data_IF_387925487469
#
_entry.id   IF_387925487469
#
_cell.length_a   1.000
_cell.length_b   1.000
_cell.length_c   1.000
_cell.angle_alpha   90.00
_cell.angle_beta   90.00
_cell.angle_gamma   90.00
#
_symmetry.space_group_name_H-M   'P 1'
#
loop_
_entity.id
_entity.type
_entity.pdbx_description
1 polymer ?
#
# COMPACT_ATOMS: atom_id res chain seq x y z
N UNK A 1 20.93 25.00 -7.42
CA UNK A 1 22.07 25.03 -6.76
C UNK A 1 22.34 25.45 -5.56
N UNK A 2 21.91 26.24 -5.30
CA UNK A 2 22.40 26.95 -4.00
C UNK A 2 21.74 25.97 -2.78
N UNK A 3 21.47 24.21 -2.72
CA UNK A 3 21.40 23.87 -1.46
C UNK A 3 22.51 22.43 -1.49
N UNK A 4 23.73 23.00 -2.77
CA UNK A 4 24.38 21.48 -2.90
C UNK A 4 25.48 22.19 -1.99
N UNK A 5 26.31 21.14 -1.36
CA UNK A 5 27.27 20.93 -0.43
C UNK A 5 28.73 21.88 -0.98
N UNK A 6 29.37 23.04 -0.18
CA UNK A 6 30.34 23.69 -0.91
C UNK A 6 30.79 23.06 -1.75
N UNK A 7 31.62 21.98 -1.45
CA UNK A 7 32.87 21.07 -2.08
C UNK A 7 31.96 20.55 -3.61
N UNK A 8 32.12 21.33 -4.53
CA UNK A 8 31.23 21.18 -6.19
C UNK A 8 32.42 20.63 -7.16
N UNK A 9 32.34 19.59 -7.73
CA UNK A 9 33.00 19.42 -9.28
C UNK A 9 32.25 19.55 -9.95
N UNK A 10 32.25 19.66 -11.67
CA UNK A 10 31.74 19.77 -12.58
C UNK A 10 32.74 18.54 -13.67
N UNK A 11 31.82 17.81 -14.40
CA UNK A 11 32.65 16.25 -14.98
C UNK A 11 32.37 17.52 -16.36
N UNK A 12 32.81 16.99 -17.37
CA UNK A 12 32.85 17.54 -18.85
C UNK A 12 31.66 17.05 -19.62
N UNK A 13 31.11 15.59 -18.60
CA UNK A 13 29.40 15.12 -18.79
C UNK A 13 28.39 15.50 -18.39
N UNK A 14 28.78 17.12 -17.60
CA UNK A 14 27.70 18.17 -16.99
C UNK A 14 27.27 17.79 -15.53
N UNK A 15 27.99 16.66 -15.12
CA UNK A 15 27.32 16.18 -13.90
C UNK A 15 27.94 17.22 -12.72
N UNK A 16 27.66 17.49 -11.40
CA UNK A 16 27.88 18.29 -10.23
C UNK A 16 28.36 17.60 -9.33
N UNK A 17 29.58 17.20 -9.31
CA UNK A 17 29.92 16.20 -7.72
C UNK A 17 30.00 17.05 -6.10
N UNK A 18 29.64 16.32 -5.47
CA UNK A 18 29.62 16.67 -4.07
C UNK A 18 29.47 15.74 -3.12
N UNK A 19 30.16 15.40 -1.82
CA UNK A 19 29.84 14.64 -0.89
C UNK A 19 28.51 14.35 -0.68
N UNK A 20 27.94 12.93 -0.89
CA UNK A 20 26.70 12.43 -0.79
C UNK A 20 26.20 12.92 0.53
N UNK A 21 24.93 12.98 0.79
CA UNK A 21 24.90 13.08 2.54
C UNK A 21 23.65 11.90 2.56
N UNK A 22 23.37 11.47 1.48
CA UNK A 22 22.17 10.16 1.30
C UNK A 22 23.07 8.93 1.67
N UNK A 23 24.57 8.94 1.83
CA UNK A 23 25.11 7.77 2.82
C UNK A 23 24.93 7.15 3.89
N UNK A 24 24.96 8.01 4.98
CA UNK A 24 24.95 8.20 6.29
C UNK A 24 23.32 7.81 6.68
N UNK A 25 22.13 8.07 5.91
CA UNK A 25 20.89 7.68 5.92
C UNK A 25 20.55 5.95 5.00
N UNK A 26 21.74 5.58 4.84
CA UNK A 26 21.74 4.36 4.11
C UNK A 26 22.80 3.39 3.82
N UNK A 27 23.06 3.06 5.50
CA UNK A 27 24.13 1.98 5.84
C UNK A 27 25.38 2.79 5.76
N UNK A 28 26.01 3.70 5.02
CA UNK A 28 27.67 3.87 4.29
C UNK A 28 28.07 4.91 5.39
N UNK A 29 29.31 5.03 5.76
CA UNK A 29 29.93 6.13 6.63
C UNK A 29 29.95 7.14 5.58
N UNK A 30 30.04 8.52 6.02
CA UNK A 30 29.65 10.02 5.79
C UNK A 30 30.97 10.41 4.58
N UNK A 31 29.88 10.58 2.83
CA UNK A 31 30.83 10.58 2.27
C UNK A 31 31.83 11.66 2.45
N UNK A 32 33.25 11.41 1.78
CA UNK A 32 34.50 12.31 2.08
C UNK A 32 34.68 12.43 0.61
N UNK A 33 34.19 11.73 -0.34
CA UNK A 33 34.74 11.43 -1.78
C UNK A 33 34.56 12.16 -3.00
N UNK A 34 33.50 12.76 -2.63
CA UNK A 34 32.15 13.43 -4.05
C UNK A 34 31.58 12.61 -4.49
N UNK A 35 31.30 11.30 -3.92
CA UNK A 35 30.29 10.14 -4.85
C UNK A 35 28.85 10.60 -5.25
N UNK A 36 28.70 12.12 -4.47
CA UNK A 36 27.51 12.40 -5.08
C UNK A 36 27.40 13.14 -6.46
N UNK A 37 26.35 12.95 -7.49
CA UNK A 37 26.70 13.77 -8.69
C UNK A 37 24.99 14.20 -8.79
N UNK A 38 25.03 15.17 -8.88
CA UNK A 38 23.65 16.05 -9.72
C UNK A 38 23.76 16.34 -11.21
N UNK A 39 22.87 16.12 -11.78
CA UNK A 39 22.86 16.15 -13.37
C UNK A 39 21.85 17.28 -13.79
N UNK A 40 21.63 18.15 -13.68
CA UNK A 40 20.92 19.15 -14.07
C UNK A 40 20.43 19.42 -16.04
N UNK A 41 19.37 19.28 -16.11
CA UNK A 41 18.56 19.53 -17.75
C UNK A 41 17.60 20.14 -17.62
N UNK A 42 17.55 21.61 -18.47
CA UNK A 42 16.61 22.43 -18.28
C UNK A 42 16.26 23.01 -16.61
N UNK A 43 14.84 22.59 -16.21
CA UNK A 43 14.00 22.44 -15.50
C UNK A 43 14.57 21.22 -14.37
N UNK A 44 14.70 20.40 -15.01
CA UNK A 44 14.93 18.45 -14.61
C UNK A 44 16.20 18.64 -13.89
N UNK A 45 16.22 17.68 -12.85
CA UNK A 45 17.57 16.73 -12.56
C UNK A 45 17.34 15.59 -12.03
N UNK A 46 18.38 14.89 -12.00
CA UNK A 46 19.04 13.87 -11.31
C UNK A 46 19.93 13.59 -10.47
N UNK A 47 20.11 12.92 -9.68
CA UNK A 47 21.11 12.59 -8.78
C UNK A 47 21.39 11.00 -8.83
N UNK A 48 22.59 11.08 -8.49
CA UNK A 48 23.12 9.58 -8.64
C UNK A 48 24.60 9.50 -7.24
N UNK A 49 23.85 8.37 -6.22
CA UNK A 49 25.24 8.71 -5.27
C UNK A 49 26.39 7.39 -5.71
N UNK A 50 27.65 7.28 -6.49
CA UNK A 50 27.86 6.20 -6.78
C UNK A 50 28.54 5.34 -5.57
N UNK A 51 28.07 5.41 -4.00
CA UNK A 51 28.33 4.96 -3.41
C UNK A 51 27.15 3.70 -2.88
N UNK A 52 26.47 4.38 -2.04
CA UNK A 52 25.31 3.74 -1.59
C UNK A 52 24.22 3.09 -3.08
N UNK A 53 24.56 3.95 -3.74
CA UNK A 53 23.42 3.57 -5.25
C UNK A 53 22.45 4.03 -4.91
N UNK A 54 22.32 5.70 -4.52
CA UNK A 54 20.88 6.10 -3.95
C UNK A 54 20.79 6.80 -5.14
N UNK A 55 20.18 6.70 -5.84
CA UNK A 55 18.80 7.35 -6.85
C UNK A 55 17.91 8.74 -6.51
N UNK A 56 17.47 9.82 -7.19
CA UNK A 56 16.54 10.47 -7.08
C UNK A 56 16.46 11.06 -8.06
N UNK A 57 15.32 11.65 -8.41
CA UNK A 57 15.25 12.50 -10.00
C UNK A 57 13.63 13.73 -9.48
N UNK A 58 13.77 14.60 -10.17
CA UNK A 58 12.61 15.69 -10.45
C UNK A 58 12.58 15.84 -12.46
N UNK A 59 11.46 16.09 -12.21
CA UNK A 59 10.85 16.46 -13.73
C UNK A 59 9.50 17.48 -13.36
N UNK A 60 10.14 18.68 -13.80
CA UNK A 60 9.02 19.35 -14.02
C UNK A 60 7.41 19.11 -14.65
N UNK A 61 6.53 19.37 -13.96
CA UNK A 61 5.03 18.98 -14.17
C UNK A 61 4.61 17.40 -13.41
N UNK A 62 5.34 16.93 -12.56
CA UNK A 62 5.32 15.74 -11.80
C UNK A 62 5.50 16.15 -10.27
N UNK A 63 4.60 15.66 -9.54
CA UNK A 63 4.96 15.42 -7.77
C UNK A 63 6.33 15.43 -7.70
N UNK A 64 7.30 15.57 -6.66
CA UNK A 64 8.35 15.13 -5.80
C UNK A 64 8.12 13.50 -5.95
N UNK A 65 8.90 12.72 -6.10
CA UNK A 65 8.87 11.46 -5.61
C UNK A 65 9.08 11.23 -3.99
N UNK A 66 9.06 10.16 -3.91
CA UNK A 66 9.37 10.08 -2.26
C UNK A 66 11.04 9.84 -1.87
N UNK A 67 11.66 9.65 -2.88
CA UNK A 67 13.55 9.25 -2.96
C UNK A 67 13.54 11.00 -3.09
N UNK A 68 13.15 12.05 -3.90
CA UNK A 68 13.35 13.17 -4.06
C UNK A 68 13.52 14.29 -2.92
N UNK A 69 12.11 13.78 -2.44
CA UNK A 69 11.86 14.95 -1.01
C UNK A 69 12.69 14.41 0.26
N UNK A 70 12.89 12.92 0.25
CA UNK A 70 14.64 12.71 1.12
C UNK A 70 15.60 13.14 0.57
N UNK A 71 15.80 13.42 -0.66
CA UNK A 71 16.74 13.69 -0.67
C UNK A 71 17.50 15.32 -0.29
N UNK A 72 16.09 16.01 -0.82
CA UNK A 72 16.11 17.95 -0.39
C UNK A 72 15.87 17.81 0.98
N UNK A 73 15.50 17.06 1.59
CA UNK A 73 15.52 17.18 3.12
C UNK A 73 16.58 17.15 3.68
N UNK A 74 17.60 16.03 3.50
CA UNK A 74 18.93 15.78 4.06
C UNK A 74 20.05 16.46 3.36
N UNK A 75 19.62 17.65 2.85
CA UNK A 75 20.08 19.17 1.92
C UNK A 75 19.87 20.07 2.61
N UNK A 76 18.91 19.97 3.08
CA UNK A 76 18.70 21.05 4.68
C UNK A 76 17.25 22.07 3.96
N UNK A 77 16.87 21.19 2.94
CA UNK A 77 15.91 22.00 2.72
C UNK A 77 14.58 22.13 3.25
N UNK A 78 13.66 22.79 3.99
CA UNK A 78 12.71 22.80 5.17
C UNK A 78 11.29 22.33 4.18
N UNK A 79 10.28 21.72 4.88
CA UNK A 79 9.33 21.26 4.31
C UNK A 79 8.32 22.13 3.61
N UNK A 80 8.29 23.19 4.03
CA UNK A 80 7.59 24.53 3.28
C UNK A 80 7.95 24.35 2.04
N UNK A 81 9.24 24.78 1.83
CA UNK A 81 9.91 25.27 0.32
C UNK A 81 9.96 24.24 -0.41
N UNK A 82 10.38 22.47 0.18
CA UNK A 82 10.01 21.19 -0.61
C UNK A 82 8.28 21.45 -1.41
N UNK A 83 7.01 21.88 0.07
CA UNK A 83 5.72 22.06 -0.12
C UNK A 83 5.43 22.74 -1.90
N UNK A 84 6.04 23.71 -1.71
CA UNK A 84 6.01 24.53 -2.90
C UNK A 84 6.58 24.65 -4.02
N UNK A 85 7.96 23.96 -4.01
CA UNK A 85 8.43 23.25 -5.21
C UNK A 85 7.70 21.89 -5.84
N UNK A 86 7.20 21.81 -5.21
CA UNK A 86 5.97 20.25 -5.67
C UNK A 86 4.78 20.91 -5.94
N UNK A 87 3.98 21.87 -5.27
CA UNK A 87 2.83 23.15 -6.31
C UNK A 87 3.56 23.57 -7.16
N UNK A 88 4.64 23.93 -7.31
CA UNK A 88 4.28 24.78 -8.81
C UNK A 88 4.74 23.71 -9.93
N UNK A 89 5.56 22.82 -9.65
CA UNK A 89 5.31 21.78 -10.67
C UNK A 89 4.62 21.28 -10.62
N UNK A 90 3.33 21.18 -10.22
CA UNK A 90 2.01 20.64 -10.68
C UNK A 90 1.39 21.38 -11.86
N UNK A 91 1.99 22.66 -11.21
CA UNK A 91 1.04 23.67 -12.53
C UNK A 91 1.30 23.72 -13.83
N UNK A 92 2.87 23.07 -14.04
CA UNK A 92 3.51 23.20 -14.96
C UNK A 92 3.00 21.64 -15.64
N UNK A 93 1.71 21.06 -15.23
CA UNK A 93 1.81 19.55 -15.75
C UNK A 93 1.47 19.54 -16.48
N UNK A 94 1.43 19.12 -17.76
CA UNK A 94 0.99 19.21 -19.31
C UNK A 94 0.05 17.72 -19.69
N UNK A 95 -0.99 18.02 -20.54
CA UNK A 95 -2.15 17.77 -20.88
C UNK A 95 -1.83 16.34 -21.33
N UNK A 96 -0.56 16.35 -22.32
CA UNK A 96 -0.08 15.19 -23.04
C UNK A 96 0.58 14.36 -21.82
N UNK A 97 1.11 15.00 -20.69
CA UNK A 97 2.43 14.07 -19.63
C UNK A 97 0.68 13.54 -18.80
N UNK A 98 -0.38 13.76 -18.55
CA UNK A 98 -1.38 13.66 -17.79
C UNK A 98 -2.21 12.22 -18.83
N UNK A 99 -1.88 11.82 -20.04
CA UNK A 99 -2.25 10.82 -20.74
C UNK A 99 -0.91 10.14 -20.53
N UNK A 100 0.38 9.88 -20.78
CA UNK A 100 1.17 8.98 -20.31
C UNK A 100 1.25 8.53 -19.02
N UNK A 101 1.28 9.49 -18.08
CA UNK A 101 1.09 9.24 -16.83
C UNK A 101 -0.64 8.15 -16.54
N UNK A 102 -1.54 7.86 -17.30
CA UNK A 102 -2.58 7.20 -17.40
C UNK A 102 -1.81 5.98 -18.15
N UNK A 103 -1.46 6.25 -19.42
CA UNK A 103 -0.25 4.73 -19.99
C UNK A 103 0.78 3.92 -19.47
N UNK A 104 0.94 5.04 -18.39
CA UNK A 104 2.04 4.16 -17.47
C UNK A 104 1.73 3.32 -16.34
N UNK A 105 0.70 3.74 -15.42
CA UNK A 105 -0.71 3.25 -14.91
C UNK A 105 -1.30 2.17 -15.37
N UNK A 106 -1.07 1.68 -16.83
CA UNK A 106 -1.55 0.15 -17.63
C UNK A 106 -0.74 -0.75 -17.65
N UNK A 107 0.63 -0.23 -17.66
CA UNK A 107 1.80 -0.98 -17.41
C UNK A 107 2.33 -2.33 -16.78
N UNK A 108 1.75 -2.32 -15.51
CA UNK A 108 2.04 -3.35 -14.18
C UNK A 108 0.52 -4.03 -13.96
N UNK A 109 -0.15 -4.29 -14.83
CA UNK A 109 -1.54 -4.98 -14.81
C UNK A 109 -1.49 -5.84 -12.93
N UNK A 110 -1.76 -5.79 -12.20
CA UNK A 110 -1.87 -6.25 -10.87
C UNK A 110 -2.34 -7.52 -11.14
N UNK A 111 -2.21 -8.71 -10.95
CA UNK A 111 -2.64 -9.95 -11.24
C UNK A 111 -2.64 -10.49 -10.10
N UNK A 112 -3.91 -11.39 -9.93
CA UNK A 112 -3.69 -12.42 -9.04
C UNK A 112 -3.95 -13.89 -9.34
N UNK A 113 -2.98 -15.29 -9.07
CA UNK A 113 -3.43 -15.97 -9.96
C UNK A 113 -4.64 -16.89 -9.34
N UNK A 114 -5.59 -17.04 -10.65
CA UNK A 114 -6.57 -17.79 -9.82
C UNK A 114 -6.63 -19.15 -8.75
N UNK A 115 -7.01 -19.00 -7.72
CA UNK A 115 -7.66 -20.55 -7.33
C UNK A 115 -8.44 -21.22 -6.62
N UNK A 116 -8.67 -22.37 -6.97
CA UNK A 116 -9.56 -23.68 -6.77
C UNK A 116 -10.02 -23.37 -5.07
N UNK A 117 -11.47 -23.18 -4.57
CA UNK A 117 -11.44 -23.65 -3.37
C UNK A 117 -11.38 -25.20 -2.75
N UNK A 118 -10.91 -25.64 -1.91
CA UNK A 118 -11.45 -27.21 -1.39
C UNK A 118 -12.78 -27.56 -1.47
N UNK A 119 -12.12 -29.20 -2.10
CA UNK A 119 -13.44 -29.93 -2.64
C UNK A 119 -14.73 -30.26 -1.42
N UNK A 120 -13.91 -29.81 -0.47
CA UNK A 120 -15.00 -30.23 0.81
C UNK A 120 -16.01 -29.10 1.31
N UNK A 121 -15.50 -27.65 0.64
CA UNK A 121 -16.60 -26.88 1.26
C UNK A 121 -17.82 -26.41 0.19
N UNK A 122 -18.81 -26.08 1.44
CA UNK A 122 -20.03 -25.97 0.60
C UNK A 122 -20.59 -24.66 1.00
N UNK A 123 -21.64 -23.76 0.43
CA UNK A 123 -22.01 -22.34 0.91
C UNK A 123 -22.61 -22.88 2.04
N UNK A 124 -22.60 -21.72 2.73
CA UNK A 124 -23.51 -21.76 3.76
C UNK A 124 -25.01 -21.52 3.60
N UNK A 125 -25.45 -22.54 4.39
CA UNK A 125 -27.11 -22.62 4.06
C UNK A 125 -28.12 -22.05 4.97
N UNK A 126 -29.25 -21.83 4.71
CA UNK A 126 -29.92 -21.26 6.23
C UNK A 126 -30.36 -21.96 7.44
N UNK A 127 -29.56 -23.47 7.11
CA UNK A 127 -30.17 -24.33 8.03
C UNK A 127 -28.93 -24.64 8.84
N UNK A 128 -27.62 -23.60 8.74
CA UNK A 128 -26.08 -23.36 9.84
C UNK A 128 -26.26 -22.50 10.56
N UNK A 129 -27.42 -22.74 11.94
CA UNK A 129 -27.51 -21.51 12.53
C UNK A 129 -26.40 -21.35 13.06
N UNK A 130 -25.11 -22.08 13.49
CA UNK A 130 -24.31 -22.12 14.41
C UNK A 130 -22.83 -21.17 13.84
N UNK A 131 -23.13 -21.20 12.46
CA UNK A 131 -22.22 -20.28 11.61
C UNK A 131 -22.91 -18.80 11.71
N UNK A 132 -24.03 -18.88 11.07
CA UNK A 132 -24.62 -17.92 10.98
C UNK A 132 -24.87 -16.46 12.43
N UNK A 133 -25.11 -17.81 13.46
CA UNK A 133 -24.88 -16.87 14.78
C UNK A 133 -23.37 -16.25 15.17
N UNK A 134 -22.56 -16.61 14.51
CA UNK A 134 -21.32 -16.17 14.75
C UNK A 134 -20.70 -14.93 13.82
N UNK A 135 -21.18 -14.93 12.50
CA UNK A 135 -21.14 -13.88 11.77
C UNK A 135 -22.51 -12.82 12.20
N UNK A 136 -23.47 -13.19 12.61
CA UNK A 136 -24.29 -11.70 13.25
C UNK A 136 -23.45 -11.16 14.65
N UNK A 137 -22.88 -12.02 15.50
CA UNK A 137 -22.27 -11.91 16.17
C UNK A 137 -20.90 -10.90 16.28
N UNK A 138 -20.69 -10.90 15.11
CA UNK A 138 -19.67 -10.66 14.53
C UNK A 138 -20.06 -8.81 13.77
N UNK A 139 -21.45 -8.65 13.52
CA UNK A 139 -22.22 -7.52 12.97
C UNK A 139 -22.26 -7.65 11.32
N UNK A 140 -21.98 -8.98 10.83
CA UNK A 140 -22.15 -9.17 9.49
C UNK A 140 -22.99 -10.41 9.24
N UNK A 141 -24.03 -9.36 7.89
CA UNK A 141 -24.80 -10.44 7.51
C UNK A 141 -24.64 -11.95 6.69
N UNK A 142 -25.05 -12.98 7.28
CA UNK A 142 -24.62 -13.88 6.83
C UNK A 142 -25.03 -14.44 5.35
N UNK A 143 -25.85 -13.78 4.92
CA UNK A 143 -26.10 -13.41 3.65
C UNK A 143 -25.57 -12.34 2.07
N UNK A 144 -25.02 -11.83 3.08
CA UNK A 144 -24.23 -10.75 2.15
C UNK A 144 -22.85 -10.65 1.59
N UNK A 145 -22.42 -12.22 1.62
CA UNK A 145 -21.25 -12.85 0.73
C UNK A 145 -21.48 -14.30 1.06
N UNK A 146 -20.78 -14.61 0.00
CA UNK A 146 -20.64 -16.31 -0.51
C UNK A 146 -19.40 -17.12 1.32
N UNK A 147 -20.40 -16.87 1.83
CA UNK A 147 -19.77 -17.50 2.90
C UNK A 147 -19.63 -18.88 2.88
N UNK A 148 -18.25 -19.92 2.75
CA UNK A 148 -18.04 -21.45 2.78
C UNK A 148 -17.72 -22.09 3.92
N UNK A 149 -18.73 -23.09 4.48
CA UNK A 149 -18.15 -24.07 5.26
C UNK A 149 -17.69 -25.35 5.39
N UNK A 150 -17.29 -26.05 5.91
CA UNK A 150 -17.22 -27.42 6.03
C UNK A 150 -17.44 -28.27 7.54
N UNK A 151 -19.13 -28.42 7.52
CA UNK A 151 -19.43 -28.34 8.81
C UNK A 151 -19.43 -30.59 8.88
N UNK A 152 -19.27 -31.17 7.54
CA UNK A 152 -19.13 -32.83 7.98
C UNK A 152 -18.09 -33.12 8.06
N UNK A 153 -17.20 -32.20 7.80
CA UNK A 153 -15.25 -32.46 7.85
C UNK A 153 -15.07 -32.75 9.47
N UNK A 154 -13.80 -33.74 9.61
CA UNK A 154 -13.30 -33.83 11.12
C UNK A 154 -11.96 -33.03 11.26
N UNK A 155 -11.09 -32.51 12.40
CA UNK A 155 -10.28 -32.15 12.79
C UNK A 155 -9.97 -30.68 12.39
N UNK A 156 -8.98 -30.38 11.57
CA UNK A 156 -8.08 -29.14 11.18
C UNK A 156 -9.62 -28.42 10.27
N UNK A 157 -10.36 -29.66 9.30
CA UNK A 157 -11.25 -28.96 8.63
C UNK A 157 -12.32 -29.08 9.07
N UNK A 158 -12.53 -28.69 10.58
CA UNK A 158 -14.45 -28.46 10.61
C UNK A 158 -14.32 -27.42 11.68
N UNK A 159 -15.40 -26.99 11.98
CA UNK A 159 -16.04 -25.59 12.89
C UNK A 159 -15.11 -24.55 12.25
N UNK A 160 -15.29 -24.60 10.91
CA UNK A 160 -14.62 -23.01 10.49
C UNK A 160 -15.38 -22.30 9.34
N UNK A 161 -15.68 -20.95 9.40
CA UNK A 161 -16.34 -19.98 8.30
C UNK A 161 -14.91 -20.08 6.65
N UNK A 162 -15.31 -20.05 6.06
CA UNK A 162 -14.33 -20.19 4.90
C UNK A 162 -14.96 -18.88 4.22
N UNK A 163 -13.95 -17.83 4.11
CA UNK A 163 -14.09 -16.06 3.08
C UNK A 163 -13.20 -16.39 1.71
N UNK A 164 -13.73 -16.84 0.62
CA UNK A 164 -13.65 -16.36 -0.36
C UNK A 164 -12.69 -14.93 -0.59
N UNK A 165 -11.46 -15.52 -1.50
CA UNK A 165 -11.43 -13.61 -1.96
C UNK A 165 -11.67 -13.58 -2.93
N UNK A 166 -11.74 -12.61 -3.85
CA UNK A 166 -12.01 -11.93 -5.18
C UNK A 166 -11.16 -11.15 -5.60
N UNK A 167 -10.35 -10.87 -6.65
CA UNK A 167 -10.08 -9.44 -7.44
C UNK A 167 -10.63 -10.30 -8.98
N UNK A 168 -11.13 -9.07 -9.42
CA UNK A 168 -12.05 -8.99 -11.36
C UNK A 168 -13.01 -10.40 -11.13
N UNK A 169 -13.66 -10.78 -10.58
CA UNK A 169 -14.21 -11.44 -9.78
C UNK A 169 -13.83 -12.73 -9.99
N UNK A 170 -12.95 -13.52 -9.72
CA UNK A 170 -12.03 -14.47 -9.71
C UNK A 170 -11.86 -14.39 -7.90
N UNK A 171 -11.73 -16.25 -7.68
CA UNK A 171 -11.47 -16.50 -6.83
C UNK A 171 -9.63 -16.64 -6.56
N UNK A 172 -9.02 -16.03 -5.76
CA UNK A 172 -7.70 -16.07 -5.84
C UNK A 172 -6.94 -16.29 -4.32
N UNK A 173 -7.60 -16.76 -3.72
CA UNK A 173 -7.60 -17.26 -2.13
C UNK A 173 -8.83 -17.82 -1.41
N UNK A 174 -8.27 -17.86 -0.39
CA UNK A 174 -9.40 -17.58 0.83
C UNK A 174 -8.87 -17.72 2.59
N UNK A 175 -9.50 -17.58 3.27
CA UNK A 175 -9.44 -17.08 4.47
C UNK A 175 -10.69 -18.67 5.30
N UNK A 176 -9.69 -18.74 5.77
CA UNK A 176 -10.41 -19.95 7.09
C UNK A 176 -10.64 -19.39 8.83
N UNK A 177 -11.50 -19.12 9.14
CA UNK A 177 -12.07 -18.51 10.42
C UNK A 177 -12.38 -19.95 11.15
N UNK A 178 -12.07 -20.61 12.59
CA UNK A 178 -12.08 -21.27 13.50
C UNK A 178 -12.71 -20.75 14.37
N UNK A 179 -14.04 -21.44 14.79
CA UNK A 179 -15.44 -21.21 15.57
C UNK A 179 -14.52 -22.02 16.96
N UNK A 180 -14.11 -22.39 16.84
CA UNK A 180 -12.98 -23.32 18.51
C UNK A 180 -12.02 -22.11 18.78
N UNK A 181 -11.70 -23.37 20.34
CA UNK A 181 -10.76 -22.24 20.86
C UNK A 181 -8.72 -23.01 20.11
N UNK A 182 -8.28 -23.29 18.83
CA UNK A 182 -7.82 -23.67 18.60
C UNK A 182 -6.95 -22.53 18.03
N UNK A 183 -5.78 -23.00 17.90
CA UNK A 183 -4.24 -21.73 17.32
C UNK A 183 -3.56 -22.35 16.44
N UNK A 184 -3.50 -21.53 15.14
CA UNK A 184 -3.98 -20.22 14.81
C UNK A 184 -5.75 -19.95 15.22
N UNK A 185 -5.84 -18.82 14.95
CA UNK A 185 -7.45 -18.90 14.86
C UNK A 185 -7.56 -19.05 13.18
N UNK A 186 -7.27 -18.19 12.75
CA UNK A 186 -7.28 -18.19 11.30
C UNK A 186 -6.03 -19.02 10.31
N UNK A 187 -6.46 -19.91 9.35
CA UNK A 187 -5.51 -20.10 8.01
C UNK A 187 -6.31 -19.45 6.75
N UNK A 188 -4.63 -18.96 6.36
CA UNK A 188 -5.58 -17.67 5.11
C UNK A 188 -3.95 -18.94 3.80
N UNK A 189 -4.90 -19.06 2.58
CA UNK A 189 -4.34 -18.80 1.59
C UNK A 189 -4.18 -17.46 0.42
N UNK A 190 -2.93 -16.71 0.69
CA UNK A 190 -3.04 -15.37 0.63
C UNK A 190 -2.11 -15.20 -0.48
N UNK A 191 -2.20 -13.96 -1.55
CA UNK A 191 -1.02 -14.16 -2.44
C UNK A 191 -0.57 -12.68 -1.96
N UNK A 192 0.64 -13.25 -2.19
CA UNK A 192 1.70 -11.37 -1.96
C UNK A 192 0.53 -10.16 -2.45
N UNK A 193 0.87 -9.35 -1.89
CA UNK A 193 0.11 -7.71 -2.29
C UNK A 193 -1.62 -8.06 -2.32
N UNK A 194 -1.79 -9.04 -1.87
CA UNK A 194 -3.60 -9.31 -2.50
C UNK A 194 -4.21 -8.37 -1.24
N UNK A 195 -5.32 -7.19 -1.67
CA UNK A 195 -6.14 -6.42 -0.50
C UNK A 195 -7.34 -7.04 -0.45
N UNK A 196 -7.92 -7.73 0.24
CA UNK A 196 -9.58 -7.81 0.43
C UNK A 196 -10.49 -6.90 0.19
N UNK A 197 -11.78 -7.05 -0.30
CA UNK A 197 -12.82 -6.71 -0.41
C UNK A 197 -12.84 -4.95 -1.83
N UNK A 198 -11.44 -5.25 -2.55
CA UNK A 198 -11.22 -4.89 -3.44
C UNK A 198 -12.49 -4.98 -4.48
N UNK A 199 -12.91 -5.80 -4.72
CA UNK A 199 -14.22 -6.05 -5.66
C UNK A 199 -15.44 -5.68 -4.99
N UNK A 200 -15.80 -5.50 -4.07
CA UNK A 200 -16.78 -5.50 -3.27
C UNK A 200 -17.09 -3.52 -3.19
N UNK A 201 -15.94 -2.92 -3.71
CA UNK A 201 -15.89 -1.34 -3.97
C UNK A 201 -17.16 -1.10 -4.88
N UNK A 202 -17.93 -0.16 -4.50
CA UNK A 202 -18.64 0.17 -5.37
C UNK A 202 -18.20 1.67 -6.21
N UNK A 203 -18.98 1.76 -7.37
CA UNK A 203 -18.53 2.93 -8.51
C UNK A 203 -18.74 4.29 -7.96
N UNK A 204 -19.80 4.53 -7.34
CA UNK A 204 -20.28 5.52 -6.64
C UNK A 204 -19.69 5.93 -5.41
N UNK A 205 -18.99 5.34 -4.79
CA UNK A 205 -18.01 5.34 -3.84
C UNK A 205 -16.55 6.17 -3.85
N UNK A 206 -16.38 7.60 -2.66
CA UNK A 206 -15.80 8.61 -3.40
C UNK A 206 -14.65 7.96 -2.02
N UNK A 207 -14.76 7.46 -1.65
CA UNK A 207 -13.73 7.20 -0.28
C UNK A 207 -13.63 5.64 -0.04
N UNK A 208 -12.38 5.47 0.19
CA UNK A 208 -12.54 4.07 1.00
C UNK A 208 -12.09 3.96 2.08
N UNK A 209 -12.49 2.59 3.03
CA UNK A 209 -11.67 2.41 4.73
C UNK A 209 -11.00 1.65 4.37
N UNK A 210 -9.82 1.49 4.72
CA UNK A 210 -8.88 0.67 5.06
C UNK A 210 -8.78 -0.07 6.66
N UNK A 211 -8.76 -1.63 6.83
CA UNK A 211 -8.56 -2.04 7.94
C UNK A 211 -7.54 -3.33 7.92
N UNK A 212 -6.93 -3.72 9.10
CA UNK A 212 -6.26 -4.76 9.57
C UNK A 212 -6.67 -6.27 9.32
N UNK A 213 -8.36 -6.22 9.95
CA UNK A 213 -8.84 -7.66 10.05
C UNK A 213 -9.95 -7.48 8.77
N UNK A 214 -10.06 -9.07 8.12
CA UNK A 214 -11.13 -9.85 7.25
C UNK A 214 -12.60 -9.52 7.45
N UNK A 215 -12.83 -9.48 9.20
CA UNK A 215 -14.33 -9.26 9.51
C UNK A 215 -14.81 -7.72 9.55
N UNK A 216 -13.88 -6.93 9.99
CA UNK A 216 -14.13 -5.43 10.34
C UNK A 216 -14.40 -4.98 8.73
N UNK A 217 -13.30 -5.68 7.58
CA UNK A 217 -14.08 -5.39 6.51
C UNK A 217 -15.31 -5.66 6.01
N UNK A 218 -15.58 -7.25 5.93
CA UNK A 218 -16.66 -7.69 5.41
C UNK A 218 -18.08 -6.64 5.87
N UNK A 219 -17.79 -6.20 7.40
CA UNK A 219 -19.07 -5.58 8.35
C UNK A 219 -19.29 -4.02 7.87
N UNK A 220 -18.80 -3.58 6.84
CA UNK A 220 -18.52 -2.12 6.51
C UNK A 220 -18.29 -1.77 5.29
N UNK A 221 -18.23 -3.35 4.20
CA UNK A 221 -17.46 -3.55 2.35
C UNK A 221 -16.21 -2.37 2.30
N UNK A 222 -15.18 -2.69 3.52
CA UNK A 222 -14.11 -2.02 3.41
C UNK A 222 -13.36 -2.70 2.99
N UNK A 223 -11.89 -2.50 2.69
CA UNK A 223 -10.62 -2.50 2.28
C UNK A 223 -9.99 -3.57 3.36
N UNK A 224 -9.34 -5.09 3.75
CA UNK A 224 -8.38 -5.24 4.32
C UNK A 224 -7.10 -5.29 4.30
N UNK A 225 -6.24 -5.00 4.76
CA UNK A 225 -4.81 -5.64 4.21
C UNK A 225 -4.33 -6.54 5.03
N UNK A 226 -5.34 -7.31 5.71
CA UNK A 226 -5.35 -8.36 6.48
C UNK A 226 -4.02 -8.88 7.07
N UNK A 227 -2.83 -7.85 7.67
CA UNK A 227 -1.17 -7.57 8.43
C UNK A 227 -2.06 -6.71 8.84
N UNK A 228 -0.14 -6.52 10.13
CA UNK A 228 -0.14 -4.98 10.92
C UNK A 228 0.64 -3.91 9.78
N UNK A 229 0.41 -4.45 8.60
CA UNK A 229 0.93 -3.07 8.15
C UNK A 229 0.98 -3.17 6.52
N UNK A 230 0.89 -2.01 6.03
CA UNK A 230 0.68 -1.97 4.38
C UNK A 230 1.50 -2.36 3.02
N UNK A 231 2.08 -3.08 2.74
CA UNK A 231 3.07 -3.63 1.52
C UNK A 231 3.14 -2.40 0.30
N UNK A 232 4.23 -2.16 -0.35
CA UNK A 232 4.07 -1.95 -1.37
C UNK A 232 3.25 -1.97 -2.49
N UNK A 233 2.89 -3.18 -2.55
CA UNK A 233 2.19 -4.11 -3.34
C UNK A 233 0.89 -3.58 -3.11
N UNK A 234 0.46 -3.78 -2.10
CA UNK A 234 -1.02 -2.93 -1.63
C UNK A 234 -1.31 -2.11 -1.79
N UNK A 235 -0.48 -1.05 -1.39
CA UNK A 235 -0.42 0.16 -1.43
C UNK A 235 -0.75 0.93 -2.88
N UNK A 236 0.04 0.26 -3.78
CA UNK A 236 -0.38 0.30 -5.24
C UNK A 236 -1.62 -0.69 -5.98
N UNK A 237 -2.07 -1.79 -5.32
CA UNK A 237 -3.57 -2.03 -5.49
C UNK A 237 -4.47 -0.74 -4.94
N UNK A 238 -4.04 -0.65 -3.90
CA UNK A 238 -5.39 0.56 -3.19
C UNK A 238 -5.54 1.69 -4.08
N UNK A 239 -4.20 2.57 -4.16
CA UNK A 239 -4.20 3.48 -4.97
C UNK A 239 -5.04 3.92 -6.65
N UNK A 240 -4.97 2.27 -6.93
CA UNK A 240 -5.73 1.96 -8.03
C UNK A 240 -7.31 2.19 -8.63
N UNK A 241 -7.69 2.39 -7.52
CA UNK A 241 -9.28 2.90 -6.75
C UNK A 241 -9.67 3.81 -7.29
N UNK A 242 -8.65 5.02 -7.19
CA UNK A 242 -8.36 6.39 -7.22
C UNK A 242 -9.63 6.86 -6.44
N UNK A 243 -9.83 6.69 -5.11
CA UNK A 243 -10.25 7.29 -4.32
C UNK A 243 -9.72 7.97 -3.21
N UNK A 244 -10.49 8.55 -2.15
CA UNK A 244 -9.82 9.26 -0.96
C UNK A 244 -9.64 7.49 0.22
N UNK A 245 -8.46 7.72 0.51
CA UNK A 245 -8.29 6.56 1.37
C UNK A 245 -7.74 6.96 2.83
N UNK A 246 -8.81 6.34 3.30
CA UNK A 246 -8.94 6.25 5.06
C UNK A 246 -8.67 5.10 5.63
N UNK A 247 -7.37 5.06 6.30
CA UNK A 247 -7.29 4.00 7.36
C UNK A 247 -7.62 3.91 9.07
N UNK A 248 -8.24 2.86 8.86
CA UNK A 248 -8.90 2.62 10.30
C UNK A 248 -8.26 1.72 11.12
N UNK A 249 -7.14 1.76 12.22
CA UNK A 249 -6.23 0.76 12.95
C UNK A 249 -7.27 0.73 13.88
N UNK A 250 -6.69 -0.47 14.36
CA UNK A 250 -6.96 -1.45 15.45
C UNK A 250 -6.46 -0.90 16.66
N UNK A 251 -7.22 -0.39 17.67
CA UNK A 251 -6.20 0.53 18.87
C UNK A 251 -5.72 -0.40 20.09
N UNK A 252 -3.97 -1.15 19.05
CA UNK A 252 -3.35 -1.59 19.89
C UNK A 252 -1.74 -1.55 19.68
N UNK A 253 -0.42 -1.96 19.99
CA UNK A 253 0.62 -1.85 19.47
C UNK A 253 0.70 -2.00 18.18
N UNK A 254 0.21 -3.13 17.13
CA UNK A 254 -0.26 -3.57 15.84
C UNK A 254 -0.43 -2.04 15.22
N UNK A 255 -1.53 -1.74 15.46
CA UNK A 255 -2.43 -0.74 14.71
C UNK A 255 -1.40 0.53 14.70
N UNK A 256 -0.24 0.71 15.92
CA UNK A 256 0.59 2.11 15.78
C UNK A 256 1.42 1.81 13.94
N UNK A 257 1.78 0.67 14.07
CA UNK A 257 2.80 0.21 12.77
C UNK A 257 2.01 0.92 11.78
N UNK A 258 0.45 0.07 11.50
CA UNK A 258 -0.41 0.85 10.47
C UNK A 258 -0.75 2.09 9.88
N UNK A 259 -0.66 2.85 11.28
CA UNK A 259 -0.97 4.02 11.23
C UNK A 259 0.39 5.31 10.79
N UNK A 260 1.59 4.45 11.31
CA UNK A 260 3.34 5.27 10.42
C UNK A 260 2.90 5.26 9.37
N UNK A 261 2.13 3.86 8.89
CA UNK A 261 2.54 3.46 7.34
C UNK A 261 1.47 4.28 6.52
N UNK A 262 0.57 4.01 6.82
CA UNK A 262 -0.44 5.32 6.28
C UNK A 262 -0.43 6.28 6.22
N UNK A 263 0.56 7.34 7.26
CA UNK A 263 1.08 8.73 7.02
C UNK A 263 1.93 8.90 5.65
N UNK A 264 3.30 7.66 5.82
CA UNK A 264 4.61 7.77 4.87
C UNK A 264 3.65 7.69 3.53
N UNK A 265 2.51 6.99 3.33
CA UNK A 265 1.92 6.62 1.75
C UNK A 265 0.66 8.32 1.48
N UNK A 266 0.61 9.11 2.48
CA UNK A 266 -0.33 9.99 2.68
C UNK A 266 -1.97 10.04 2.74
N UNK A 267 -1.98 8.83 3.37
CA UNK A 267 -3.41 8.40 3.77
C UNK A 267 -4.01 9.26 5.08
N UNK A 268 -4.81 9.19 5.14
CA UNK A 268 -5.71 9.98 6.11
C UNK A 268 -5.96 8.92 6.86
N UNK A 269 -6.15 9.26 8.33
CA UNK A 269 -6.12 7.97 9.41
C UNK A 269 -7.29 8.34 10.56
N UNK A 270 -8.17 7.54 10.43
CA UNK A 270 -9.25 7.77 11.70
C UNK A 270 -9.06 6.64 12.52
N UNK A 271 -8.87 7.71 13.89
CA UNK A 271 -9.27 7.16 15.34
C UNK A 271 -10.11 6.57 15.81
N UNK A 272 -11.40 6.51 15.86
CA UNK A 272 -12.64 5.98 16.90
C UNK A 272 -12.99 5.73 17.99
N UNK A 273 -13.44 6.56 18.62
CA UNK A 273 -13.50 6.43 20.25
C UNK A 273 -14.59 5.06 20.21
N UNK A 274 -14.37 3.83 20.54
CA UNK A 274 -14.52 2.69 20.35
C UNK A 274 -14.67 2.14 21.92
#
# INVERSE_FOLDING_TARGET
>A
MTVLPARKKMSPSGWVSFNAVCCTHNGETKDKRSRGGVKVDGHNWSYHCFNCGYKASFKLGRTLGLRARKLLDWLGVDSGTIGAINLESLKHKDIAQLLEDKNKFKQDKIKFNSKTLPDELELLKSTDNKFKDYLQSRSIDPDSYPFMISPNEKGRKNNRIVVPYTYDGLVVGWSARFLDNRTPKYINEQQPGYVFGVDLQQDHWTQCIVVEGLFDALSINALAVLHNTISEKQAKVIKRLQRDIVVVPDQDKSGLELINRAIKLGWSVSIPNW
#
